data_IF_914928906195
#
_entry.id   IF_914928906195
#
_cell.length_a   1.000
_cell.length_b   1.000
_cell.length_c   1.000
_cell.angle_alpha   90.00
_cell.angle_beta   90.00
_cell.angle_gamma   90.00
#
_symmetry.space_group_name_H-M   'P 1'
#
loop_
_entity.id
_entity.type
_entity.pdbx_description
1 polymer ?
#
# COMPACT_ATOMS: atom_id res chain seq x y z
N UNK A 1 5.42 -20.49 2.80
CA UNK A 1 5.05 -18.94 3.30
C UNK A 1 3.52 -18.30 2.77
N UNK A 2 2.79 -17.80 3.92
CA UNK A 2 1.33 -17.29 3.41
C UNK A 2 1.66 -16.05 3.27
N UNK A 3 0.56 -15.93 2.28
CA UNK A 3 0.49 -14.26 1.04
C UNK A 3 -0.62 -13.53 2.09
N UNK A 4 0.09 -12.09 1.92
CA UNK A 4 -1.27 -11.31 2.60
C UNK A 4 -1.53 -10.31 1.05
N UNK A 5 -2.53 -9.71 1.17
CA UNK A 5 -2.76 -9.00 -0.34
C UNK A 5 -3.19 -7.50 0.55
N UNK A 6 -2.49 -6.58 0.64
CA UNK A 6 -3.03 -5.12 0.70
C UNK A 6 -3.75 -4.32 -0.33
N UNK A 7 -4.60 -3.96 0.11
CA UNK A 7 -5.53 -3.38 -0.57
C UNK A 7 -5.13 -1.68 -0.71
N UNK A 8 -5.00 -0.90 -1.55
CA UNK A 8 -4.11 0.53 -1.17
C UNK A 8 -3.00 0.93 -0.86
N UNK A 9 -2.26 1.53 -1.65
CA UNK A 9 -1.03 1.85 -0.83
C UNK A 9 -1.07 2.86 -0.20
N UNK A 10 -1.22 2.91 1.13
CA UNK A 10 -1.87 3.84 2.12
C UNK A 10 -0.29 3.71 2.76
N UNK A 11 0.02 4.60 3.96
CA UNK A 11 1.07 5.00 4.51
C UNK A 11 1.19 3.77 5.33
N UNK A 12 -0.10 3.55 6.22
CA UNK A 12 -0.30 2.60 7.25
C UNK A 12 -0.07 0.89 6.37
N UNK A 13 -0.84 0.63 5.18
CA UNK A 13 -0.38 -0.60 4.46
C UNK A 13 1.02 -0.62 3.88
N UNK A 14 1.54 0.27 3.30
CA UNK A 14 3.22 0.15 2.63
C UNK A 14 4.12 0.16 4.28
N UNK A 15 3.96 0.65 5.52
CA UNK A 15 4.47 0.50 6.53
C UNK A 15 4.36 -0.72 7.20
N UNK A 16 2.95 -1.55 7.01
CA UNK A 16 2.73 -2.89 7.62
C UNK A 16 3.40 -3.85 6.65
N UNK A 17 3.53 -3.68 5.19
CA UNK A 17 4.18 -4.21 4.11
C UNK A 17 5.52 -4.51 4.83
N UNK A 18 6.33 -3.33 4.87
CA UNK A 18 7.41 -3.35 5.19
C UNK A 18 8.02 -4.27 6.44
N UNK A 19 7.11 -4.79 7.48
CA UNK A 19 7.53 -4.82 8.37
C UNK A 19 6.90 -6.54 8.49
N UNK A 20 6.24 -6.87 7.45
CA UNK A 20 5.85 -8.31 7.18
C UNK A 20 6.77 -9.15 6.31
N UNK A 21 7.69 -7.88 5.29
CA UNK A 21 7.49 -9.04 3.74
C UNK A 21 8.86 -10.17 4.12
N UNK A 22 9.43 -10.13 5.42
CA UNK A 22 10.00 -11.37 5.25
C UNK A 22 9.46 -12.51 6.04
N UNK A 23 8.51 -12.08 6.55
CA UNK A 23 7.41 -13.98 6.61
C UNK A 23 6.25 -13.74 6.35
N UNK A 24 5.56 -13.47 4.87
CA UNK A 24 5.19 -13.20 3.89
C UNK A 24 5.05 -12.72 2.65
N UNK A 25 4.50 -13.42 1.82
CA UNK A 25 4.58 -13.39 0.81
C UNK A 25 3.62 -12.23 0.29
N UNK A 26 3.78 -10.58 0.00
CA UNK A 26 3.15 -9.54 0.12
C UNK A 26 2.92 -8.91 -1.47
N UNK A 27 1.68 -9.18 -1.83
CA UNK A 27 0.97 -8.10 -2.58
C UNK A 27 0.42 -7.23 -2.72
N UNK A 28 0.18 -5.70 -2.98
CA UNK A 28 -0.48 -4.86 -3.01
C UNK A 28 -1.22 -4.28 -3.91
N UNK A 29 -2.15 -3.98 -4.42
CA UNK A 29 -2.85 -3.43 -4.99
C UNK A 29 -3.39 -2.13 -5.27
N UNK A 30 -3.19 -1.14 -6.10
CA UNK A 30 -3.74 0.32 -6.46
C UNK A 30 -4.27 0.54 -7.32
N UNK A 31 -5.23 1.42 -6.97
CA UNK A 31 -6.43 1.82 -8.30
C UNK A 31 -5.59 2.69 -9.20
N UNK A 32 -5.05 3.74 -8.62
CA UNK A 32 -4.00 5.16 -9.35
C UNK A 32 -3.17 4.07 -10.29
N UNK A 33 -2.74 5.43 -10.94
CA UNK A 33 -1.56 5.02 -11.94
C UNK A 33 0.11 5.17 -11.36
N UNK A 34 0.08 5.79 -10.05
CA UNK A 34 1.18 5.36 -9.21
C UNK A 34 0.92 5.42 -7.71
N UNK A 35 1.35 4.95 -6.46
CA UNK A 35 0.85 5.09 -5.46
C UNK A 35 1.42 6.38 -5.04
N UNK A 36 0.54 7.08 -4.18
CA UNK A 36 0.71 8.22 -3.72
C UNK A 36 0.08 9.65 -4.34
N UNK A 37 -0.75 9.01 -5.72
CA UNK A 37 -1.74 10.14 -6.23
C UNK A 37 -2.64 9.26 -5.85
N UNK A 38 -3.68 10.43 -5.85
CA UNK A 38 -3.57 11.85 -6.21
C UNK A 38 -3.43 12.58 -5.01
N UNK A 39 -2.83 12.13 -3.90
CA UNK A 39 -2.87 13.19 -2.75
C UNK A 39 -2.30 14.84 -2.95
N UNK A 40 -2.32 15.13 -2.85
CA UNK A 40 -2.33 16.96 -3.10
C UNK A 40 -2.12 17.58 -1.63
N UNK A 41 -2.22 17.07 -0.66
CA UNK A 41 -1.96 17.31 0.57
C UNK A 41 -0.62 17.27 1.00
N UNK A 42 -0.18 17.90 2.03
CA UNK A 42 0.74 18.32 2.97
C UNK A 42 0.56 16.73 4.07
N UNK A 43 1.42 15.73 3.75
CA UNK A 43 1.36 14.68 4.91
C UNK A 43 1.23 15.65 6.11
N UNK A 44 1.52 14.56 7.33
CA UNK A 44 1.30 14.58 8.56
C UNK A 44 1.91 13.52 9.56
N UNK A 45 3.33 13.27 9.63
CA UNK A 45 3.92 12.78 11.09
C UNK A 45 4.30 13.36 12.87
N UNK A 46 3.80 12.91 13.41
CA UNK A 46 3.79 13.00 14.50
C UNK A 46 5.34 12.87 14.97
N UNK A 47 6.05 12.00 14.46
CA UNK A 47 7.13 11.37 15.14
C UNK A 47 8.23 10.64 13.88
N UNK A 48 9.38 11.45 13.60
CA UNK A 48 10.32 11.34 12.48
C UNK A 48 10.51 9.38 12.31
N UNK A 49 10.27 8.75 13.47
CA UNK A 49 10.81 7.07 13.64
C UNK A 49 10.23 6.50 12.71
N UNK A 50 8.50 7.54 12.29
CA UNK A 50 7.89 6.25 11.61
C UNK A 50 8.42 6.26 10.41
N UNK A 51 8.91 7.30 9.25
CA UNK A 51 10.07 7.33 8.36
C UNK A 51 11.17 6.67 8.30
N UNK A 52 12.08 7.30 9.50
CA UNK A 52 13.81 6.80 9.21
C UNK A 52 13.89 5.14 10.09
N UNK A 53 12.94 4.86 10.32
CA UNK A 53 13.13 3.25 10.53
C UNK A 53 12.19 2.22 8.77
N UNK A 54 12.34 3.08 7.96
CA UNK A 54 12.10 2.65 6.83
C UNK A 54 12.75 3.32 5.60
N UNK A 55 13.24 4.53 5.58
CA UNK A 55 13.63 5.12 4.67
C UNK A 55 15.22 5.64 5.19
N UNK A 56 16.00 5.63 3.94
CA UNK A 56 17.55 5.97 4.50
C UNK A 56 17.55 7.37 4.33
N UNK A 57 18.79 7.83 5.47
CA UNK A 57 19.17 9.22 5.07
C UNK A 57 18.68 10.44 3.97
N UNK A 58 19.37 9.87 3.35
CA UNK A 58 19.35 10.47 1.40
C UNK A 58 17.46 10.59 1.36
N UNK A 59 17.31 10.03 1.38
CA UNK A 59 15.64 10.21 0.75
C UNK A 59 15.11 10.92 2.13
N UNK A 60 15.40 10.36 3.17
CA UNK A 60 14.47 11.87 4.20
C UNK A 60 15.26 13.20 3.67
N UNK A 61 16.48 13.10 3.53
CA UNK A 61 17.04 14.85 3.15
C UNK A 61 16.34 15.09 1.82
N UNK A 62 15.87 14.31 0.82
CA UNK A 62 15.12 14.79 -0.35
C UNK A 62 13.71 15.04 0.41
N UNK A 63 12.91 14.33 1.44
CA UNK A 63 11.98 14.95 1.37
C UNK A 63 12.05 15.96 2.61
N UNK A 64 12.90 16.18 3.25
CA UNK A 64 12.89 17.40 4.32
C UNK A 64 11.56 17.42 5.04
N UNK A 65 11.39 16.93 5.86
CA UNK A 65 10.21 16.69 7.10
C UNK A 65 10.36 18.07 7.25
N UNK A 66 9.27 19.30 7.59
CA UNK A 66 9.34 20.49 8.44
C UNK A 66 8.47 20.21 9.41
N UNK A 67 9.53 20.76 10.78
CA UNK A 67 9.07 20.35 12.06
C UNK A 67 7.72 21.83 12.12
N UNK A 68 6.79 21.21 12.50
CA UNK A 68 5.43 22.02 13.12
C UNK A 68 5.63 22.10 14.66
N UNK A 69 4.18 22.32 15.24
CA UNK A 69 4.00 22.60 16.80
C UNK A 69 4.09 20.62 17.23
N UNK A 70 3.07 20.18 15.98
CA UNK A 70 2.58 18.90 16.49
C UNK A 70 3.44 17.78 15.91
N UNK A 71 4.66 17.84 15.75
CA UNK A 71 5.21 17.08 14.55
C UNK A 71 5.98 17.38 13.37
N UNK A 72 5.58 16.92 12.30
CA UNK A 72 6.36 17.25 11.36
C UNK A 72 5.51 17.19 10.06
N UNK A 73 5.73 17.95 8.83
CA UNK A 73 5.20 17.65 7.98
C UNK A 73 6.13 17.86 6.37
N UNK A 74 5.36 16.86 5.26
CA UNK A 74 5.95 16.79 4.29
C UNK A 74 4.92 16.49 2.92
N UNK A 75 5.41 16.58 2.27
CA UNK A 75 4.62 16.21 1.11
C UNK A 75 4.46 14.53 0.61
N UNK A 76 3.28 14.22 0.88
CA UNK A 76 2.32 12.93 1.22
C UNK A 76 2.90 12.24 -0.04
N UNK A 77 2.76 12.56 -1.18
CA UNK A 77 2.82 11.50 -2.42
C UNK A 77 4.05 11.23 -2.79
N UNK A 78 5.56 12.26 -2.19
CA UNK A 78 6.75 11.60 -2.16
C UNK A 78 6.72 10.75 -1.26
N UNK A 79 6.48 10.87 0.24
CA UNK A 79 6.54 10.54 1.20
C UNK A 79 6.24 8.79 0.89
N UNK A 80 4.60 8.50 0.04
CA UNK A 80 4.53 7.57 -0.17
C UNK A 80 5.33 6.63 -1.13
N UNK A 81 5.82 7.66 -2.01
CA UNK A 81 6.35 6.74 -3.49
C UNK A 81 7.67 6.03 -2.70
N UNK A 82 8.32 6.93 -1.89
CA UNK A 82 9.66 6.66 -1.25
C UNK A 82 9.45 4.96 -0.88
N UNK A 83 8.58 5.22 0.08
CA UNK A 83 7.81 3.82 1.34
C UNK A 83 7.76 2.43 -0.12
N UNK A 84 7.20 2.97 -0.92
CA UNK A 84 6.80 1.76 -2.32
C UNK A 84 8.01 1.46 -2.62
N UNK A 85 8.94 2.03 -3.07
CA UNK A 85 10.18 1.55 -3.83
C UNK A 85 10.96 1.05 -2.52
N UNK A 86 10.96 1.14 -1.85
CA UNK A 86 11.61 0.13 -0.05
C UNK A 86 10.64 -1.09 0.04
N UNK A 87 9.66 -1.05 -0.41
CA UNK A 87 8.58 -2.08 -0.01
C UNK A 87 9.46 -3.23 -1.37
N UNK A 88 9.26 -2.48 -2.84
CA UNK A 88 9.65 -2.95 -4.30
C UNK A 88 10.75 -3.87 -3.75
N UNK A 89 11.61 -3.35 -2.94
CA UNK A 89 13.16 -3.65 -3.04
C UNK A 89 13.23 -4.95 -2.53
N UNK A 90 12.20 -5.15 -1.24
CA UNK A 90 12.45 -6.22 -0.52
C UNK A 90 11.48 -7.01 -0.61
N UNK A 91 10.89 -7.45 -1.84
CA UNK A 91 10.07 -7.88 -2.30
C UNK A 91 8.56 -7.91 -2.44
N UNK A 92 7.73 -6.76 -1.81
CA UNK A 92 6.59 -6.76 -1.94
C UNK A 92 6.20 -5.99 -3.46
N UNK A 93 5.47 -7.27 -3.86
CA UNK A 93 4.55 -6.78 -5.35
C UNK A 93 3.50 -5.82 -5.62
N UNK A 94 3.65 -5.04 -5.69
CA UNK A 94 2.93 -3.80 -5.97
C UNK A 94 2.66 -3.43 -7.44
N UNK A 95 1.39 -3.91 -7.77
CA UNK A 95 0.20 -3.55 -8.77
C UNK A 95 -1.00 -2.46 -8.55
N UNK A 96 0.08 -1.33 -9.51
CA UNK A 96 -1.01 0.35 -9.95
C UNK A 96 -2.06 -0.22 -10.83
N UNK A 97 -3.10 0.80 -11.07
CA UNK A 97 -3.97 0.73 -12.01
C UNK A 97 -4.88 -0.91 -11.80
N UNK A 98 -5.61 -1.10 -10.73
CA UNK A 98 -5.92 -2.20 -10.26
C UNK A 98 -7.00 -2.41 -9.26
N UNK A 99 -7.77 -2.78 -10.00
CA UNK A 99 -9.65 -2.17 -9.56
C UNK A 99 -10.08 -3.66 -8.43
N UNK A 100 -10.02 -3.31 -7.27
CA UNK A 100 -10.85 -4.65 -7.00
C UNK A 100 -12.30 -4.99 -7.07
N UNK A 101 -12.71 -6.00 -7.21
CA UNK A 101 -14.31 -5.59 -7.85
C UNK A 101 -15.16 -6.46 -6.69
N UNK A 102 -14.08 -7.63 -6.53
CA UNK A 102 -14.94 -8.48 -5.57
C UNK A 102 -13.85 -9.11 -4.18
N UNK A 103 -14.01 -9.89 -2.81
CA UNK A 103 -13.16 -10.19 -1.97
C UNK A 103 -14.31 -11.38 -1.27
N UNK A 104 -14.33 -12.43 -1.51
CA UNK A 104 -14.33 -13.09 -0.98
C UNK A 104 -13.91 -14.42 -0.58
N UNK A 105 -14.35 -15.31 1.09
CA UNK A 105 -13.95 -16.28 1.79
C UNK A 105 -13.96 -17.27 1.25
N UNK A 106 -12.61 -17.85 1.31
CA UNK A 106 -12.72 -19.38 1.21
C UNK A 106 -12.42 -20.43 2.18
N UNK A 107 -12.17 -21.51 1.93
CA UNK A 107 -11.93 -22.45 3.06
C UNK A 107 -10.69 -22.24 3.79
N UNK A 108 -9.43 -21.77 2.62
CA UNK A 108 -7.99 -21.47 2.93
C UNK A 108 -7.74 -19.78 3.24
N UNK A 109 -8.80 -19.10 2.70
CA UNK A 109 -8.32 -17.72 3.22
C UNK A 109 -9.67 -16.48 2.09
N UNK A 110 -9.18 -16.29 1.03
CA UNK A 110 -9.81 -14.80 0.18
C UNK A 110 -9.32 -15.29 -1.38
N UNK A 111 -10.52 -15.16 -1.91
CA UNK A 111 -10.16 -14.77 -3.37
C UNK A 111 -10.38 -13.23 -3.68
N UNK A 112 -9.90 -12.92 -4.57
CA UNK A 112 -9.85 -11.36 -4.80
C UNK A 112 -10.08 -11.19 -6.21
N UNK A 113 -11.10 -11.02 -6.52
CA UNK A 113 -11.00 -10.39 -8.25
C UNK A 113 -10.85 -9.24 -8.23
N UNK A 114 -10.16 -9.14 -9.44
CA UNK A 114 -10.07 -7.17 -10.16
C UNK A 114 -10.13 -7.48 -11.73
N UNK A 115 -10.11 -6.51 -12.18
CA UNK A 115 -9.73 -5.27 -12.89
C UNK A 115 -8.64 -4.63 -13.15
N UNK A 116 -7.75 -4.80 -14.39
CA UNK A 116 -6.63 -4.17 -14.86
C UNK A 116 -5.62 -4.71 -14.59
N UNK A 117 -4.16 -3.87 -14.09
CA UNK A 117 -2.94 -4.35 -13.71
C UNK A 117 -2.50 -5.52 -13.26
N UNK A 118 -3.45 -6.02 -12.61
CA UNK A 118 -2.74 -7.48 -11.59
C UNK A 118 -1.89 -8.39 -11.97
N UNK A 119 -2.17 -9.46 -11.34
CA UNK A 119 -0.33 -10.33 -11.34
C UNK A 119 -1.39 -11.22 -12.34
N UNK A 120 -1.91 -11.47 -13.02
CA UNK A 120 -2.41 -12.41 -14.02
C UNK A 120 -3.63 -12.59 -14.76
N UNK A 121 -3.75 -12.80 -15.84
CA UNK A 121 -4.79 -12.28 -16.88
C UNK A 121 -6.27 -12.93 -16.27
N UNK A 122 -6.30 -13.26 -15.30
CA UNK A 122 -7.55 -14.45 -15.29
C UNK A 122 -8.42 -13.20 -14.35
N UNK A 123 -8.09 -12.22 -13.54
CA UNK A 123 -8.62 -11.51 -12.85
C UNK A 123 -8.99 -11.95 -11.26
N UNK A 124 -8.09 -12.92 -11.17
CA UNK A 124 -8.53 -13.52 -9.51
C UNK A 124 -7.09 -13.95 -9.19
N UNK A 125 -7.13 -13.63 -7.80
CA UNK A 125 -5.88 -14.23 -6.93
C UNK A 125 -6.24 -14.87 -5.94
N UNK A 126 -5.64 -15.96 -4.97
CA UNK A 126 -5.88 -16.01 -3.76
C UNK A 126 -5.01 -15.61 -3.04
N UNK A 127 -5.36 -15.71 -1.80
CA UNK A 127 -4.21 -15.19 -0.52
C UNK A 127 -5.13 -15.88 0.50
N UNK A 128 -4.31 -15.57 1.90
CA UNK A 128 -4.71 -16.20 3.25
C UNK A 128 -5.04 -15.07 4.11
N UNK A 129 -4.31 -13.64 3.49
CA UNK A 129 -4.86 -12.92 4.65
C UNK A 129 -4.99 -11.31 3.63
N UNK A 130 -5.89 -10.64 3.90
CA UNK A 130 -6.53 -9.39 2.91
C UNK A 130 -6.19 -8.35 3.88
N UNK A 131 -5.92 -7.01 3.84
CA UNK A 131 -5.81 -6.22 4.61
C UNK A 131 -6.16 -4.59 3.74
N UNK A 132 -7.70 -4.56 4.02
CA UNK A 132 -8.19 -3.69 3.19
C UNK A 132 -8.40 -1.94 3.89
N UNK A 133 -7.26 -1.23 3.72
CA UNK A 133 -7.42 0.44 4.66
C UNK A 133 -8.18 1.16 3.81
N UNK A 134 -8.43 1.55 2.73
CA UNK A 134 -9.30 1.80 1.59
C UNK A 134 -11.05 1.31 1.55
N UNK A 135 -12.18 1.82 1.99
CA UNK A 135 -13.61 1.36 1.91
C UNK A 135 -13.88 1.65 0.19
N UNK A 136 -13.50 2.28 -0.76
CA UNK A 136 -13.76 2.41 -1.59
C UNK A 136 -13.81 1.76 -2.81
N UNK A 137 -12.26 0.85 -2.31
CA UNK A 137 -11.60 -0.25 -3.30
C UNK A 137 -12.53 -1.18 -3.74
N UNK A 138 -13.44 -1.78 -3.43
CA UNK A 138 -14.73 -2.52 -4.03
C UNK A 138 -15.83 -2.42 -3.27
N UNK A 139 -16.71 -2.56 -4.21
CA UNK A 139 -17.73 -2.85 -3.56
C UNK A 139 -19.10 -4.13 -3.90
N UNK A 140 -19.45 -4.47 -3.24
CA UNK A 140 -20.27 -5.92 -3.53
C UNK A 140 -21.43 -5.39 -4.67
N UNK A 141 -21.14 -6.92 -5.24
CA UNK A 141 -22.35 -6.47 -6.32
C UNK A 141 -23.72 -6.21 -6.24
N UNK A 142 -24.17 -4.91 -7.16
CA UNK A 142 -25.52 -4.15 -6.69
C UNK A 142 -25.45 -3.07 -5.44
N UNK A 143 -24.16 -3.11 -4.57
CA UNK A 143 -24.31 -1.67 -4.01
C UNK A 143 -23.59 -0.63 -4.57
N UNK A 144 -23.82 0.26 -4.64
CA UNK A 144 -23.58 1.95 -5.08
C UNK A 144 -23.57 2.63 -3.87
#
# INVERSE_FOLDING_TARGET
>A
MKSIIFIGGTFANLTAALELVDAFNIKMFELNAEIGLPSKSPGHIKNLSYLSGYLTPGQLEFLKPHPIEDGYTLRSEWGLKHLAVEAAKKGVEIFTRTRITNCFETSEGFTIEYQGGGPNDSGQVDCHHVVNDVQWTYQAPGAK
#
